data_IF_875740203622
#
_entry.id   IF_875740203622
#
_cell.length_a   1.000
_cell.length_b   1.000
_cell.length_c   1.000
_cell.angle_alpha   90.00
_cell.angle_beta   90.00
_cell.angle_gamma   90.00
#
_symmetry.space_group_name_H-M   'P 1'
#
loop_
_entity.id
_entity.type
_entity.pdbx_description
1 polymer ?
#
# COMPACT_ATOMS: atom_id res chain seq x y z
N UNK A 1 -16.77 11.56 23.90
CA UNK A 1 -16.09 11.11 23.00
C UNK A 1 -16.72 10.52 22.38
N UNK A 2 -16.67 10.68 20.85
CA UNK A 2 -17.27 9.74 19.83
C UNK A 2 -16.90 8.32 20.36
N UNK A 3 -17.36 7.49 19.72
CA UNK A 3 -16.38 6.10 19.27
C UNK A 3 -15.45 6.25 18.37
N UNK A 4 -15.41 6.97 17.18
CA UNK A 4 -15.08 6.85 16.38
C UNK A 4 -13.56 7.70 16.36
N UNK A 5 -13.92 8.51 17.59
CA UNK A 5 -12.58 9.27 17.89
C UNK A 5 -11.47 8.52 18.57
N UNK A 6 -11.97 7.35 19.59
CA UNK A 6 -11.44 6.53 20.23
C UNK A 6 -10.40 5.44 19.19
N UNK A 7 -11.04 5.21 18.06
CA UNK A 7 -10.05 4.19 17.33
C UNK A 7 -9.28 4.56 16.83
N UNK A 8 -9.15 6.10 15.88
CA UNK A 8 -8.09 6.95 15.95
C UNK A 8 -7.02 6.81 17.13
N UNK A 9 -7.49 7.38 18.19
CA UNK A 9 -6.06 6.93 19.20
C UNK A 9 -5.60 6.04 19.33
N UNK A 10 -6.49 4.92 19.04
CA UNK A 10 -5.83 3.36 19.11
C UNK A 10 -4.50 3.23 18.06
N UNK A 11 -4.61 3.84 17.15
CA UNK A 11 -3.98 3.76 15.63
C UNK A 11 -2.81 4.59 16.38
N UNK A 12 -2.62 5.75 16.46
CA UNK A 12 -1.91 6.78 16.96
C UNK A 12 -0.78 6.14 18.43
N UNK A 13 -1.38 5.18 19.44
CA UNK A 13 -0.40 4.56 20.14
C UNK A 13 0.20 3.29 19.73
N UNK A 14 -0.57 2.55 19.23
CA UNK A 14 0.28 1.39 18.18
C UNK A 14 0.83 1.20 16.97
N UNK A 15 0.87 2.25 16.39
CA UNK A 15 1.92 2.98 15.50
C UNK A 15 3.20 2.41 15.59
N UNK A 16 3.84 2.19 14.89
CA UNK A 16 5.51 1.85 14.58
C UNK A 16 5.81 2.97 13.56
N UNK A 17 7.24 3.64 13.36
CA UNK A 17 7.94 3.81 11.76
C UNK A 17 8.01 3.06 11.36
N UNK A 18 7.79 3.21 9.76
CA UNK A 18 8.06 2.88 8.94
C UNK A 18 8.17 3.53 7.60
N UNK A 19 8.68 3.07 6.32
CA UNK A 19 8.56 4.21 5.78
C UNK A 19 7.49 3.51 4.42
N UNK A 20 6.84 4.88 3.90
CA UNK A 20 5.93 5.06 2.56
C UNK A 20 6.59 5.31 1.52
N UNK A 21 6.60 4.45 0.40
CA UNK A 21 7.12 4.72 -1.13
C UNK A 21 6.01 5.04 -2.13
N UNK A 22 5.93 6.00 -2.40
CA UNK A 22 4.63 6.47 -3.58
C UNK A 22 4.85 6.73 -4.31
N UNK A 23 4.37 6.65 -5.80
CA UNK A 23 4.36 6.94 -7.22
C UNK A 23 3.88 7.98 -7.59
N UNK A 24 4.33 9.14 -7.79
CA UNK A 24 4.03 10.04 -8.39
C UNK A 24 3.22 9.79 -9.68
N UNK A 25 2.31 10.81 -10.53
CA UNK A 25 2.19 10.67 -11.54
C UNK A 25 3.30 10.86 -12.70
N UNK A 26 3.16 9.58 -13.78
CA UNK A 26 4.23 9.91 -14.88
C UNK A 26 4.45 11.10 -15.90
N UNK A 27 4.74 11.55 -17.02
CA UNK A 27 4.76 12.33 -17.97
C UNK A 27 5.36 11.64 -18.87
N UNK A 28 4.18 11.91 -20.43
CA UNK A 28 4.79 11.59 -21.53
C UNK A 28 6.12 12.86 -21.80
N UNK A 29 7.48 11.71 -22.27
CA UNK A 29 9.06 11.95 -22.39
C UNK A 29 8.86 11.72 -23.98
N UNK A 30 8.90 12.34 -24.92
CA UNK A 30 8.77 12.20 -26.29
C UNK A 30 8.40 11.00 -26.78
N UNK A 31 6.77 11.20 -26.33
CA UNK A 31 5.69 10.72 -26.81
C UNK A 31 5.60 9.01 -25.99
N UNK A 32 7.02 8.63 -25.23
CA UNK A 32 6.79 7.41 -23.98
C UNK A 32 6.33 7.85 -22.58
N UNK A 33 5.60 7.41 -22.68
CA UNK A 33 5.19 7.19 -20.95
C UNK A 33 5.97 6.95 -19.79
N UNK A 34 6.69 7.99 -19.27
CA UNK A 34 8.06 7.62 -18.31
C UNK A 34 7.22 7.66 -16.38
N UNK A 35 7.31 6.43 -16.04
CA UNK A 35 6.56 6.97 -14.91
C UNK A 35 7.75 7.52 -14.20
N UNK A 36 7.41 8.24 -13.01
CA UNK A 36 7.83 9.24 -11.95
C UNK A 36 8.27 8.16 -11.13
N UNK A 37 9.50 8.75 -10.68
CA UNK A 37 10.58 8.13 -9.73
C UNK A 37 9.77 8.05 -8.14
N UNK A 38 9.13 6.66 -7.43
CA UNK A 38 9.39 6.52 -5.99
C UNK A 38 9.72 7.57 -5.42
N UNK A 39 9.15 7.91 -4.07
CA UNK A 39 9.29 9.21 -3.63
C UNK A 39 9.03 8.35 -2.03
N UNK A 40 10.36 8.54 -1.54
CA UNK A 40 10.15 7.94 -0.16
C UNK A 40 9.90 8.94 1.10
N UNK A 41 8.89 8.67 2.14
CA UNK A 41 8.40 9.27 3.33
C UNK A 41 8.33 8.41 4.38
N UNK A 42 8.90 9.06 5.84
CA UNK A 42 8.66 8.36 6.77
C UNK A 42 7.14 8.48 7.56
N UNK A 43 6.58 7.33 7.71
CA UNK A 43 5.12 7.38 7.98
C UNK A 43 5.08 6.27 9.33
N UNK A 44 3.69 6.98 10.09
CA UNK A 44 3.66 5.77 11.38
C UNK A 44 2.44 4.86 10.76
N UNK A 45 2.81 3.60 11.10
CA UNK A 45 1.79 2.76 10.88
C UNK A 45 1.68 1.48 11.83
N UNK A 46 0.42 0.67 11.90
CA UNK A 46 0.48 -0.55 12.90
C UNK A 46 0.48 -2.02 11.10
N UNK A 47 1.14 -2.89 11.28
CA UNK A 47 1.23 -3.76 10.48
C UNK A 47 1.18 -5.01 11.08
N UNK A 48 -0.20 -5.70 10.70
CA UNK A 48 -0.53 -7.03 11.70
C UNK A 48 -0.75 -8.38 10.39
N UNK A 49 -0.71 -9.16 10.62
CA UNK A 49 -1.39 -10.64 10.57
C UNK A 49 -3.25 -10.11 9.81
N UNK A 50 -2.85 -10.46 8.51
CA UNK A 50 -4.37 -10.57 7.86
C UNK A 50 -5.77 -11.13 8.97
N UNK A 51 -6.78 -11.12 8.71
CA UNK A 51 -7.99 -11.80 9.55
C UNK A 51 -8.39 -12.48 8.13
N UNK A 52 -8.79 -13.63 8.62
CA UNK A 52 -9.76 -14.77 7.66
C UNK A 52 -10.34 -14.08 6.88
N UNK A 53 -11.36 -13.16 7.39
CA UNK A 53 -11.97 -11.93 6.87
C UNK A 53 -11.83 -11.42 5.74
N UNK A 54 -10.44 -10.98 5.79
CA UNK A 54 -9.44 -10.15 4.92
C UNK A 54 -9.05 -11.31 3.96
N UNK A 55 -8.64 -12.23 4.12
CA UNK A 55 -8.59 -12.89 3.01
C UNK A 55 -9.51 -13.10 1.92
N UNK A 56 -10.57 -13.43 2.09
CA UNK A 56 -11.91 -13.75 2.32
C UNK A 56 -12.12 -12.77 0.38
N UNK A 57 -11.87 -11.57 1.12
CA UNK A 57 -12.05 -10.42 0.30
C UNK A 57 -11.36 -10.02 -0.77
N UNK A 58 -10.30 -10.69 -0.50
CA UNK A 58 -9.31 -10.79 -1.93
C UNK A 58 -9.34 -11.55 -2.88
N UNK A 59 -9.38 -11.58 -4.25
CA UNK A 59 -9.38 -12.32 -5.40
C UNK A 59 -8.94 -13.82 -5.13
N UNK A 60 -9.14 -14.83 -5.44
CA UNK A 60 -8.86 -16.47 -5.01
C UNK A 60 -6.88 -16.33 -5.55
N UNK A 61 -6.59 -15.87 -6.57
CA UNK A 61 -5.53 -15.79 -7.53
C UNK A 61 -4.49 -14.91 -5.98
N UNK A 62 -4.94 -13.54 -5.23
CA UNK A 62 -4.07 -13.10 -4.37
C UNK A 62 -4.19 -13.14 -3.05
N UNK A 63 -4.82 -14.51 -2.79
CA UNK A 63 -4.92 -14.73 -1.00
C UNK A 63 -3.96 -15.81 -1.18
N UNK A 64 -2.57 -15.74 -1.26
CA UNK A 64 -1.41 -16.06 -1.15
C UNK A 64 -0.45 -15.71 0.24
N UNK A 65 1.14 -16.16 0.60
CA UNK A 65 1.72 -15.93 1.78
C UNK A 65 1.77 -14.69 1.86
N UNK A 66 2.01 -14.04 2.86
CA UNK A 66 3.29 -12.85 2.82
C UNK A 66 2.42 -11.73 2.75
N UNK A 67 0.68 -12.29 3.34
CA UNK A 67 0.04 -10.76 3.74
C UNK A 67 -0.28 -10.25 4.97
N UNK A 68 -0.22 -8.81 4.96
CA UNK A 68 -0.75 -7.93 6.20
C UNK A 68 -1.65 -7.15 6.18
N UNK A 69 -2.58 -6.38 6.93
CA UNK A 69 -3.13 -5.52 7.25
C UNK A 69 -2.33 -4.22 7.97
N UNK A 70 -2.65 -3.04 7.04
CA UNK A 70 -1.40 -1.75 7.37
C UNK A 70 -3.13 -0.77 7.96
N UNK A 71 -2.70 -0.25 9.01
CA UNK A 71 -2.82 1.10 9.33
C UNK A 71 -2.32 2.20 9.56
N UNK A 72 -3.02 3.61 8.89
CA UNK A 72 -1.89 4.88 9.11
C UNK A 72 -3.03 5.47 8.75
N UNK A 73 -2.58 6.88 9.77
CA UNK A 73 -3.04 7.97 9.52
C UNK A 73 -2.78 8.51 8.11
N UNK A 74 -1.58 8.37 7.65
CA UNK A 74 -1.42 8.64 5.93
C UNK A 74 -2.40 8.13 4.92
N UNK A 75 -2.65 8.35 3.82
CA UNK A 75 -3.15 8.26 2.89
C UNK A 75 -2.69 6.65 2.07
N UNK A 76 -2.95 5.32 1.83
CA UNK A 76 -2.55 4.37 1.15
C UNK A 76 -3.30 4.08 0.14
N UNK A 77 -3.05 4.20 -1.15
CA UNK A 77 -3.07 3.69 -2.51
C UNK A 77 -3.08 3.01 -3.05
N UNK A 78 -4.13 1.63 -3.48
CA UNK A 78 -4.09 0.34 -3.97
C UNK A 78 -3.49 0.77 -5.17
N UNK A 79 -2.67 -0.15 -6.67
CA UNK A 79 -3.12 0.19 -8.00
C UNK A 79 -4.23 0.22 -8.73
N UNK A 80 -4.20 1.53 -9.57
CA UNK A 80 -5.33 1.72 -10.32
C UNK A 80 -5.04 1.35 -11.92
N UNK A 81 -5.81 0.57 -13.00
CA UNK A 81 -5.30 0.21 -14.23
C UNK A 81 -5.87 1.76 -14.81
N UNK A 82 -7.21 2.40 -14.08
CA UNK A 82 -8.00 3.50 -14.85
C UNK A 82 -7.10 4.55 -14.63
N UNK A 83 -6.62 4.90 -13.65
CA UNK A 83 -5.74 6.12 -13.36
C UNK A 83 -4.07 5.65 -13.42
N UNK A 84 -3.88 5.00 -13.87
CA UNK A 84 -2.83 3.93 -14.40
C UNK A 84 -1.58 4.59 -13.11
N UNK A 85 -1.94 4.55 -11.94
CA UNK A 85 -1.80 4.98 -10.55
C UNK A 85 -0.75 3.29 -10.09
N UNK A 86 0.42 3.44 -9.73
CA UNK A 86 0.83 2.01 -9.13
C UNK A 86 0.82 2.69 -7.73
N UNK A 87 0.70 1.16 -7.32
CA UNK A 87 0.19 0.76 -5.72
C UNK A 87 1.15 1.46 -5.04
N UNK A 88 0.85 2.07 -3.88
CA UNK A 88 2.26 2.45 -2.64
C UNK A 88 2.48 0.91 -2.08
N UNK A 89 3.94 1.37 -1.73
CA UNK A 89 4.69 -0.21 -1.12
C UNK A 89 5.21 0.32 0.71
N UNK A 90 4.73 -0.14 2.04
CA UNK A 90 5.01 0.22 2.84
C UNK A 90 6.50 -0.70 3.41
N UNK A 91 7.42 -0.16 3.62
CA UNK A 91 8.51 -0.59 4.04
C UNK A 91 8.75 -1.15 5.57
N UNK A 92 8.26 -2.21 6.32
CA UNK A 92 9.09 -2.43 7.34
C UNK A 92 10.27 -2.41 8.09
N UNK A 93 10.41 -1.75 9.42
CA UNK A 93 11.56 -1.76 10.40
C UNK A 93 12.99 -2.49 9.76
N UNK A 94 12.50 -3.65 9.22
CA UNK A 94 13.73 -5.22 8.99
C UNK A 94 13.92 -5.00 7.58
N UNK A 95 13.60 -4.25 6.74
CA UNK A 95 13.81 -3.53 5.51
C UNK A 95 12.67 -4.57 4.20
N UNK A 96 11.39 -5.17 4.99
CA UNK A 96 10.86 -5.84 4.21
C UNK A 96 9.60 -5.23 3.08
N UNK A 97 9.72 -4.89 2.39
CA UNK A 97 8.54 -4.15 1.88
C UNK A 97 6.92 -5.17 1.32
N UNK A 98 5.73 -4.40 1.04
CA UNK A 98 4.85 -4.59 1.64
C UNK A 98 4.39 -3.72 0.36
N UNK A 99 3.61 -4.36 -0.77
CA UNK A 99 2.54 -3.68 -2.05
C UNK A 99 1.62 -3.74 -1.31
N UNK A 100 1.22 -2.39 -1.61
CA UNK A 100 -0.83 -2.16 -1.02
C UNK A 100 -1.11 -3.10 -2.12
N UNK A 101 -2.39 -3.86 -1.77
CA UNK A 101 -3.53 -4.55 -2.86
C UNK A 101 -4.57 -3.78 -2.91
N UNK A 102 -5.22 -3.93 -1.38
CA UNK A 102 -6.37 -2.88 -1.52
C UNK A 102 -6.14 -2.20 -0.34
N UNK A 103 -6.83 -1.12 -0.87
CA UNK A 103 -6.46 0.32 -0.10
C UNK A 103 -8.86 0.52 0.71
N UNK A 104 -8.71 0.83 1.68
CA UNK A 104 -9.97 1.16 2.20
C UNK A 104 -9.86 2.48 3.21
N UNK A 105 -10.66 3.65 2.51
CA UNK A 105 -10.71 4.92 2.85
C UNK A 105 -11.79 4.43 4.35
N UNK A 106 -11.35 5.01 5.97
CA UNK A 106 -12.38 5.13 7.25
C UNK A 106 -12.28 6.52 7.11
N UNK A 107 -12.63 7.75 6.70
CA UNK A 107 -12.22 8.94 6.54
C UNK A 107 -13.42 8.81 8.15
N UNK A 108 -14.48 8.54 8.61
CA UNK A 108 -15.04 8.34 9.81
C UNK A 108 -14.36 8.43 10.90
N UNK A 109 -13.55 7.85 10.65
CA UNK A 109 -12.32 7.13 12.13
C UNK A 109 -10.43 8.11 12.19
N UNK A 110 -11.07 8.91 10.92
CA UNK A 110 -9.55 9.75 10.45
C UNK A 110 -7.98 8.78 10.34
N UNK A 111 -8.25 7.34 9.64
CA UNK A 111 -7.35 6.58 9.49
C UNK A 111 -7.34 5.86 7.74
N UNK A 112 -6.85 5.44 7.23
CA UNK A 112 -6.53 4.59 6.29
C UNK A 112 -6.06 2.98 6.77
N UNK A 113 -7.16 2.05 6.21
CA UNK A 113 -6.72 0.73 6.00
C UNK A 113 -6.10 0.03 4.97
N UNK A 114 -5.50 -0.39 5.08
CA UNK A 114 -4.79 -1.47 3.75
C UNK A 114 -4.60 -3.07 4.15
N UNK A 115 -4.41 -3.55 2.63
CA UNK A 115 -4.49 -4.94 2.71
C UNK A 115 -2.78 -4.98 1.73
N UNK A 116 -1.78 -5.27 1.86
CA UNK A 116 -0.52 -5.49 1.67
C UNK A 116 0.26 -6.72 1.76
N UNK A 117 0.86 -7.08 0.51
CA UNK A 117 1.23 -8.39 0.42
C UNK A 117 3.08 -8.19 -0.05
N UNK A 118 3.95 -9.10 0.77
CA UNK A 118 5.19 -9.09 0.69
C UNK A 118 5.94 -9.00 -0.90
N UNK A 119 6.64 -8.40 -1.21
CA UNK A 119 6.74 -8.07 -2.55
C UNK A 119 7.75 -8.90 -3.24
N UNK A 120 8.82 -10.09 -1.93
CA UNK A 120 9.58 -10.41 -2.43
C UNK A 120 8.87 -11.98 -2.71
N UNK A 121 7.32 -12.36 -2.90
CA UNK A 121 6.72 -12.88 -2.75
C UNK A 121 5.74 -12.84 -3.77
N UNK A 122 5.64 -11.44 -5.06
CA UNK A 122 5.43 -11.05 -5.80
C UNK A 122 5.74 -11.62 -6.80
N UNK A 123 5.59 -12.86 -7.42
CA UNK A 123 5.97 -13.15 -8.51
C UNK A 123 5.49 -13.21 -9.90
N UNK A 124 4.40 -11.85 -10.04
CA UNK A 124 4.10 -12.11 -11.37
C UNK A 124 3.04 -10.69 -12.28
N UNK A 125 2.84 -9.60 -11.18
CA UNK A 125 2.01 -8.65 -11.55
C UNK A 125 3.01 -7.05 -10.73
N UNK A 126 4.48 -7.25 -11.18
CA UNK A 126 5.07 -5.72 -11.82
C UNK A 126 4.23 -5.33 -12.87
N UNK A 127 3.78 -4.18 -13.47
CA UNK A 127 3.64 -3.27 -14.43
C UNK A 127 5.13 -3.88 -14.99
N UNK A 128 5.41 -4.18 -15.93
CA UNK A 128 6.76 -4.44 -16.70
C UNK A 128 7.21 -2.96 -16.76
N UNK A 129 8.35 -2.42 -16.25
CA UNK A 129 9.24 -1.75 -16.54
C UNK A 129 8.48 -1.74 -18.14
N UNK A 130 8.73 -0.09 -18.96
CA UNK A 130 8.34 -0.04 -20.37
C UNK A 130 10.29 -0.59 -20.80
N UNK A 131 9.78 -1.42 -21.43
CA UNK A 131 10.54 -2.64 -22.08
C UNK A 131 12.27 -1.27 -23.10
N UNK A 132 13.45 -1.20 -23.22
CA UNK A 132 13.95 0.18 -23.67
C UNK A 132 14.20 -1.29 -24.69
N UNK A 133 13.27 -1.14 -25.68
CA UNK A 133 14.16 -1.62 -27.20
C UNK A 133 15.10 -0.64 -27.60
N UNK A 134 16.33 -1.48 -27.94
CA UNK A 134 16.97 -0.89 -28.44
C UNK A 134 17.40 -0.52 -29.97
#
# INVERSE_FOLDING_TARGET
MSLFALAGLAVDIAATPHTLRTWPAGSYVEGKWTQGDGVEAPIRAIMQAPSARDLESLPEGERTEGLVTVWSRTPLNSADEDDRTRADEVMNARGEAYRVVKAQDRAEGGFYRAIARLITHDRGRSVPEPVELP
#
